data_IF_258994867903
#
_entry.id   IF_258994867903
#
_cell.length_a   1.000
_cell.length_b   1.000
_cell.length_c   1.000
_cell.angle_alpha   90.00
_cell.angle_beta   90.00
_cell.angle_gamma   90.00
#
_symmetry.space_group_name_H-M   'P 1'
#
loop_
_entity.id
_entity.type
_entity.pdbx_description
1 polymer ?
#
# COMPACT_ATOMS: atom_id res chain seq x y z
N UNK A 1 -93.99 8.36 44.38
CA UNK A 1 -93.25 9.06 44.79
C UNK A 1 -91.57 9.09 44.77
N UNK A 2 -91.87 8.16 46.26
CA UNK A 2 -89.87 7.61 46.38
C UNK A 2 -89.59 6.42 45.89
N UNK A 3 -90.49 5.56 45.17
CA UNK A 3 -89.65 4.62 44.36
C UNK A 3 -89.37 5.03 42.78
N UNK A 4 -90.19 5.82 42.19
CA UNK A 4 -89.70 6.56 40.91
C UNK A 4 -88.07 7.67 41.18
N UNK A 5 -88.18 7.87 42.56
CA UNK A 5 -86.68 8.80 42.52
C UNK A 5 -85.79 7.79 42.38
N UNK A 6 -85.61 6.01 43.33
CA UNK A 6 -84.71 5.30 43.14
C UNK A 6 -84.37 4.72 42.07
N UNK A 7 -85.62 4.36 41.07
CA UNK A 7 -85.27 3.89 39.53
C UNK A 7 -84.68 4.78 38.81
N UNK A 8 -84.46 6.31 38.97
CA UNK A 8 -84.20 7.42 38.41
C UNK A 8 -82.53 7.44 38.46
N UNK A 9 -82.52 7.21 40.18
CA UNK A 9 -80.81 7.41 40.49
C UNK A 9 -80.24 6.30 40.20
N UNK A 10 -81.05 4.71 40.28
CA UNK A 10 -80.11 3.91 39.63
C UNK A 10 -79.51 3.59 38.44
N UNK A 11 -80.30 4.10 36.90
CA UNK A 11 -80.06 4.17 35.74
C UNK A 11 -79.52 5.24 35.48
N UNK A 12 -79.38 6.80 36.47
CA UNK A 12 -77.87 7.57 36.17
C UNK A 12 -76.68 6.99 36.68
N UNK A 13 -76.44 6.13 37.42
CA UNK A 13 -75.13 5.11 37.68
C UNK A 13 -75.12 4.34 36.80
N UNK A 14 -76.18 3.61 36.22
CA UNK A 14 -75.55 2.64 35.11
C UNK A 14 -75.30 3.49 33.79
N UNK A 15 -75.35 4.47 33.64
CA UNK A 15 -74.97 5.52 32.98
C UNK A 15 -73.67 6.01 32.66
N UNK A 16 -73.30 6.45 34.27
CA UNK A 16 -72.09 6.55 34.47
C UNK A 16 -70.64 5.93 34.56
N UNK A 17 -71.58 4.40 34.93
CA UNK A 17 -70.70 3.07 34.58
C UNK A 17 -70.22 2.84 33.27
N UNK A 18 -71.28 3.01 32.12
CA UNK A 18 -71.33 2.71 30.74
C UNK A 18 -69.88 3.73 30.47
N UNK A 19 -70.08 5.45 30.57
CA UNK A 19 -69.20 6.08 30.02
C UNK A 19 -67.66 5.61 30.52
N UNK A 20 -67.86 5.33 31.99
CA UNK A 20 -66.41 4.77 32.56
C UNK A 20 -65.82 3.83 32.07
N UNK A 21 -66.72 3.08 31.62
CA UNK A 21 -66.16 1.62 30.86
C UNK A 21 -65.52 2.00 29.24
N UNK A 22 -66.41 2.96 28.42
CA UNK A 22 -66.42 3.25 27.51
C UNK A 22 -64.90 4.02 27.16
N UNK A 23 -64.62 4.96 28.24
CA UNK A 23 -63.57 5.36 28.44
C UNK A 23 -62.11 4.80 29.01
N UNK A 24 -62.29 4.09 29.78
CA UNK A 24 -61.40 3.04 30.04
C UNK A 24 -60.96 1.97 28.37
N UNK A 25 -61.83 1.71 27.91
CA UNK A 25 -61.79 1.23 26.85
C UNK A 25 -61.06 1.75 25.33
N UNK A 26 -61.45 3.19 25.45
CA UNK A 26 -60.35 4.32 24.36
C UNK A 26 -59.27 4.28 24.88
N UNK A 27 -58.71 4.38 26.08
CA UNK A 27 -57.09 4.31 26.82
C UNK A 27 -56.43 3.26 26.21
N UNK A 28 -57.46 2.10 26.57
CA UNK A 28 -56.54 0.46 26.04
C UNK A 28 -55.87 0.78 25.18
N UNK A 29 -57.00 1.10 24.17
CA UNK A 29 -56.95 0.85 22.23
C UNK A 29 -55.72 1.94 22.35
N UNK A 30 -55.75 2.98 22.62
CA UNK A 30 -54.76 3.84 22.48
C UNK A 30 -53.43 2.94 22.82
N UNK A 31 -52.89 3.05 24.32
CA UNK A 31 -51.73 2.43 24.44
C UNK A 31 -51.49 1.26 23.97
N UNK A 32 -52.19 0.50 23.44
CA UNK A 32 -52.04 -0.31 22.14
C UNK A 32 -51.85 -0.31 20.86
N UNK A 33 -52.15 1.23 20.15
CA UNK A 33 -51.95 1.24 19.50
C UNK A 33 -50.12 2.14 19.58
N UNK A 34 -50.15 2.61 20.80
CA UNK A 34 -48.58 3.52 20.73
C UNK A 34 -47.66 2.14 20.70
N UNK A 35 -48.04 0.99 21.55
CA UNK A 35 -47.04 0.18 21.69
C UNK A 35 -46.68 -0.30 20.42
N UNK A 36 -47.50 -0.72 19.28
CA UNK A 36 -47.02 -0.96 18.14
C UNK A 36 -46.53 -0.34 17.26
N UNK A 37 -46.95 1.12 17.63
CA UNK A 37 -45.89 1.68 16.55
C UNK A 37 -44.43 2.31 17.40
N UNK A 38 -44.14 2.07 19.02
CA UNK A 38 -42.71 1.63 19.61
C UNK A 38 -42.16 0.80 18.79
N UNK A 39 -43.00 -0.50 18.72
CA UNK A 39 -41.82 -1.75 18.25
C UNK A 39 -41.70 -1.70 17.26
N UNK A 40 -42.86 -1.20 15.80
CA UNK A 40 -42.38 -0.93 14.81
C UNK A 40 -40.99 0.34 14.54
N UNK A 41 -40.98 1.40 15.11
CA UNK A 41 -39.74 2.51 15.17
C UNK A 41 -38.40 1.64 15.74
N UNK A 42 -38.80 0.35 17.10
CA UNK A 42 -37.39 -0.09 17.73
C UNK A 42 -36.99 -0.84 16.54
N UNK A 43 -37.83 -2.14 15.57
CA UNK A 43 -37.11 -2.83 14.52
C UNK A 43 -36.54 -1.80 13.03
N UNK A 44 -36.97 -0.68 13.16
CA UNK A 44 -36.72 -0.26 11.24
C UNK A 44 -35.57 0.51 11.77
N UNK A 45 -35.63 1.27 12.38
CA UNK A 45 -34.46 2.55 12.68
C UNK A 45 -33.00 2.35 12.97
N UNK A 46 -32.91 2.03 13.90
CA UNK A 46 -31.64 1.62 14.33
C UNK A 46 -30.69 0.43 14.16
N UNK A 47 -31.07 -0.71 14.15
CA UNK A 47 -30.59 -1.91 14.23
C UNK A 47 -30.27 -2.22 13.06
N UNK A 48 -30.47 -1.55 11.32
CA UNK A 48 -29.96 -1.74 10.31
C UNK A 48 -28.86 -0.56 10.23
N UNK A 49 -29.22 0.48 10.53
CA UNK A 49 -28.19 1.75 9.63
C UNK A 49 -26.85 1.16 10.46
N UNK A 50 -27.04 0.85 12.34
CA UNK A 50 -25.99 0.23 12.66
C UNK A 50 -25.43 -0.54 12.27
N UNK A 51 -26.05 -1.86 11.71
CA UNK A 51 -25.25 -3.13 10.84
C UNK A 51 -24.92 -3.14 9.73
N UNK A 52 -25.47 -2.10 8.79
CA UNK A 52 -24.54 -1.84 7.60
C UNK A 52 -24.07 -0.55 7.53
N UNK A 53 -23.85 -0.19 8.80
CA UNK A 53 -22.30 1.39 9.13
C UNK A 53 -21.34 0.16 9.53
N UNK A 54 -21.48 -0.28 10.34
CA UNK A 54 -20.90 -1.91 11.06
C UNK A 54 -20.15 -2.45 9.32
N UNK A 55 -20.44 -3.11 8.89
CA UNK A 55 -20.48 -4.13 7.36
C UNK A 55 -19.60 -3.04 6.84
N UNK A 56 -19.88 -1.88 6.52
CA UNK A 56 -18.99 -0.67 5.68
C UNK A 56 -17.69 -0.74 6.35
N UNK A 57 -17.80 -0.21 7.44
CA UNK A 57 -16.45 -0.47 8.46
C UNK A 57 -15.49 -1.26 8.16
N UNK A 58 -16.58 -2.85 8.24
CA UNK A 58 -15.58 -3.95 8.33
C UNK A 58 -14.91 -4.20 6.70
N UNK A 59 -15.58 -3.78 5.71
CA UNK A 59 -15.20 -3.94 4.10
C UNK A 59 -14.08 -2.99 4.39
N UNK A 60 -13.93 -1.60 4.69
CA UNK A 60 -13.14 -0.77 4.56
C UNK A 60 -11.55 -1.34 5.43
N UNK A 61 -11.84 -1.82 6.19
CA UNK A 61 -10.40 -2.20 6.99
C UNK A 61 -10.23 -3.57 6.03
N UNK A 62 -10.99 -3.70 5.69
CA UNK A 62 -10.49 -5.58 5.05
C UNK A 62 -9.70 -5.07 3.80
N UNK A 63 -10.29 -3.56 2.71
CA UNK A 63 -9.57 -3.02 2.06
C UNK A 63 -8.11 -2.66 2.23
N UNK A 64 -8.19 -1.91 3.85
CA UNK A 64 -7.14 -1.06 3.89
C UNK A 64 -5.75 -2.01 4.37
N UNK A 65 -6.53 -3.25 4.87
CA UNK A 65 -5.38 -4.31 4.95
C UNK A 65 -4.59 -5.23 4.27
N UNK A 66 -5.51 -5.53 2.86
CA UNK A 66 -5.30 -5.85 1.51
C UNK A 66 -3.83 -5.06 1.00
N UNK A 67 -4.08 -3.52 1.28
CA UNK A 67 -3.25 -2.14 0.49
C UNK A 67 -2.26 -2.21 1.65
N UNK A 68 -2.24 -2.51 2.63
CA UNK A 68 -1.25 -2.66 4.09
C UNK A 68 0.11 -3.56 3.68
N UNK A 69 -0.53 -4.96 2.94
CA UNK A 69 0.32 -6.18 2.91
C UNK A 69 1.01 -5.65 1.07
N UNK A 70 0.00 -5.57 0.03
CA UNK A 70 0.71 -4.79 -1.07
C UNK A 70 2.04 -4.20 -0.64
N UNK A 71 1.99 -3.40 0.03
CA UNK A 71 2.97 -2.01 0.27
C UNK A 71 3.69 -2.81 1.10
N UNK A 72 3.69 -3.48 1.92
CA UNK A 72 4.67 -4.10 2.55
C UNK A 72 5.40 -5.61 1.88
N UNK A 73 5.03 -5.99 0.78
CA UNK A 73 5.64 -6.45 -0.07
C UNK A 73 6.36 -5.69 -1.17
N UNK A 74 6.11 -4.60 -1.39
CA UNK A 74 6.71 -3.36 -2.53
C UNK A 74 7.96 -3.22 -1.45
N UNK A 75 7.83 -2.70 -0.62
CA UNK A 75 8.96 -2.31 0.84
C UNK A 75 9.77 -3.82 0.59
N UNK A 76 9.73 -4.93 0.65
CA UNK A 76 10.72 -5.97 0.89
C UNK A 76 10.82 -5.98 -0.27
N UNK A 77 10.54 -6.07 -1.71
CA UNK A 77 11.31 -5.88 -2.58
C UNK A 77 12.17 -4.69 -3.15
N UNK A 78 11.44 -3.61 -2.68
CA UNK A 78 12.59 -2.33 -2.54
C UNK A 78 13.80 -2.99 -2.15
N UNK A 79 14.09 -2.87 -0.68
CA UNK A 79 15.13 -3.22 0.34
C UNK A 79 16.08 -4.29 -0.10
N UNK A 80 15.24 -5.77 -1.12
CA UNK A 80 16.24 -6.44 -1.32
C UNK A 80 16.93 -5.86 -2.53
N UNK A 81 16.36 -5.34 -3.63
CA UNK A 81 17.05 -4.49 -5.11
C UNK A 81 17.91 -3.31 -4.46
N UNK A 82 17.92 -2.89 -3.38
CA UNK A 82 18.69 -1.89 -2.69
C UNK A 82 20.25 -2.53 -2.06
N UNK A 83 19.66 -3.86 -1.53
CA UNK A 83 20.99 -4.16 -0.68
C UNK A 83 22.05 -5.29 -1.96
N UNK A 84 21.20 -5.17 -3.34
CA UNK A 84 22.39 -6.36 -4.29
C UNK A 84 22.62 -5.42 -5.13
N UNK A 85 22.09 -4.15 -5.05
CA UNK A 85 22.78 -2.53 -5.68
C UNK A 85 23.99 -2.14 -5.24
N UNK A 86 23.75 -2.48 -3.64
CA UNK A 86 24.93 -1.80 -2.86
C UNK A 86 26.26 -3.00 -3.14
N UNK A 87 25.88 -4.38 -3.04
CA UNK A 87 26.69 -5.17 -2.78
C UNK A 87 27.45 -5.22 -4.57
N UNK A 88 26.76 -5.02 -5.69
CA UNK A 88 27.42 -4.57 -6.63
C UNK A 88 28.34 -3.67 -6.95
N UNK A 89 27.60 -2.39 -5.90
CA UNK A 89 28.38 -1.01 -6.16
C UNK A 89 29.66 -1.18 -5.58
N UNK A 90 29.58 -2.12 -3.98
CA UNK A 90 31.17 -2.33 -3.12
C UNK A 90 31.76 -3.43 -4.26
N UNK A 91 31.41 -4.06 -4.85
CA UNK A 91 32.45 -5.19 -6.56
C UNK A 91 33.14 -4.55 -6.97
N UNK A 92 32.05 -3.41 -7.79
CA UNK A 92 32.95 -2.79 -8.87
C UNK A 92 33.92 -1.35 -8.14
N UNK A 93 33.60 -0.85 -6.89
CA UNK A 93 34.95 0.03 -6.47
C UNK A 93 36.21 -1.06 -5.89
N UNK A 94 35.88 -2.15 -5.74
CA UNK A 94 37.02 -3.32 -5.30
C UNK A 94 37.73 -3.49 -6.04
N UNK A 95 37.24 -3.93 -7.68
CA UNK A 95 37.52 -3.95 -8.94
C UNK A 95 38.83 -2.68 -9.37
N UNK A 96 37.78 -1.19 -9.38
CA UNK A 96 38.57 0.09 -9.59
C UNK A 96 39.81 -0.15 -8.61
N UNK A 97 39.78 -0.11 -7.62
CA UNK A 97 41.12 0.12 -6.38
C UNK A 97 42.28 -1.31 -7.03
N UNK A 98 42.10 -2.38 -7.71
CA UNK A 98 42.76 -3.66 -8.22
C UNK A 98 43.40 -3.10 -9.66
N UNK A 99 42.41 -2.28 -10.34
CA UNK A 99 42.85 -1.69 -11.80
C UNK A 99 43.76 -0.82 -11.79
N UNK A 100 43.68 0.30 -10.47
CA UNK A 100 44.14 1.85 -10.14
C UNK A 100 45.72 0.60 -9.56
N UNK A 101 45.83 -0.51 -8.89
CA UNK A 101 47.08 -1.00 -8.44
C UNK A 101 47.99 -1.46 -9.64
N UNK A 102 47.52 -1.81 -10.50
CA UNK A 102 48.00 -2.40 -11.71
C UNK A 102 48.42 -1.14 -12.24
N UNK A 103 47.46 -0.44 -12.59
CA UNK A 103 48.23 0.80 -13.76
C UNK A 103 49.39 1.60 -13.08
N UNK A 104 49.50 1.94 -11.57
CA UNK A 104 50.43 2.28 -10.97
C UNK A 104 51.95 0.74 -10.94
N UNK A 105 51.45 -0.18 -10.62
CA UNK A 105 52.89 -0.83 -11.09
C UNK A 105 53.12 -1.22 -12.43
N UNK A 106 52.46 -0.98 -13.51
CA UNK A 106 52.65 -0.42 -14.97
C UNK A 106 53.61 0.57 -15.15
N UNK A 107 52.79 2.17 -14.61
CA UNK A 107 53.45 3.02 -15.07
C UNK A 107 54.97 2.64 -14.26
N UNK A 108 55.24 2.28 -12.80
CA UNK A 108 56.26 2.48 -12.41
C UNK A 108 57.13 1.70 -12.95
N UNK A 109 57.00 0.08 -13.41
CA UNK A 109 57.73 -0.62 -14.21
C UNK A 109 58.75 0.15 -15.40
N UNK A 110 56.91 0.67 -16.17
CA UNK A 110 57.67 1.48 -17.87
C UNK A 110 58.68 2.59 -17.39
N UNK A 111 58.31 3.40 -15.91
CA UNK A 111 59.31 4.76 -15.42
C UNK A 111 60.67 3.76 -15.02
N UNK A 112 61.18 2.86 -14.63
CA UNK A 112 62.20 2.03 -14.29
C UNK A 112 62.59 1.47 -15.99
N UNK A 113 62.09 1.14 -16.95
CA UNK A 113 62.53 0.40 -17.95
C UNK A 113 62.79 2.00 -18.96
N UNK A 114 62.18 3.27 -18.57
CA UNK A 114 62.55 4.49 -19.74
C UNK A 114 63.25 5.21 -19.18
N UNK A 115 63.71 5.29 -17.95
CA UNK A 115 64.99 6.02 -17.34
C UNK A 115 65.67 6.74 -18.54
N UNK A 116 65.47 7.07 -20.08
CA UNK A 116 66.16 8.06 -21.29
C UNK A 116 65.21 8.48 -21.27
N UNK A 117 65.50 10.13 -21.44
CA UNK A 117 65.00 10.98 -21.44
C UNK A 117 64.25 11.54 -22.50
N UNK A 118 64.55 10.82 -23.65
CA UNK A 118 63.77 10.70 -24.94
C UNK A 118 62.46 9.86 -25.62
N UNK A 119 62.24 9.06 -24.56
CA UNK A 119 61.30 8.28 -24.69
C UNK A 119 60.08 8.50 -24.55
N UNK A 120 59.46 9.67 -23.19
CA UNK A 120 58.25 10.06 -22.96
C UNK A 120 57.73 11.36 -23.94
N UNK A 121 58.50 11.91 -24.99
CA UNK A 121 58.32 13.06 -25.75
C UNK A 121 57.36 11.67 -26.59
N UNK A 122 57.54 10.43 -26.55
CA UNK A 122 57.10 9.77 -28.02
C UNK A 122 56.08 8.98 -27.63
N UNK A 123 55.78 8.61 -26.49
CA UNK A 123 54.63 8.56 -25.95
C UNK A 123 52.87 9.26 -25.89
N UNK A 124 53.30 10.50 -25.20
CA UNK A 124 52.54 11.45 -25.58
C UNK A 124 52.26 11.86 -27.05
N UNK A 125 53.16 11.32 -27.60
CA UNK A 125 53.13 12.08 -29.51
C UNK A 125 52.49 11.08 -30.02
N UNK A 126 52.55 9.93 -29.77
CA UNK A 126 51.96 8.67 -29.91
C UNK A 126 50.16 8.54 -29.65
N UNK A 127 49.84 8.89 -28.51
CA UNK A 127 48.52 8.72 -27.84
C UNK A 127 47.63 10.20 -29.04
N UNK A 128 48.46 11.41 -29.09
CA UNK A 128 48.01 12.80 -29.67
C UNK A 128 48.12 12.57 -30.96
N UNK A 129 48.26 11.37 -32.21
CA UNK A 129 48.62 11.02 -32.80
C UNK A 129 47.05 9.79 -33.65
N UNK A 130 46.73 9.15 -32.18
CA UNK A 130 45.72 8.04 -32.84
C UNK A 130 44.62 8.41 -32.17
N UNK A 131 43.58 7.78 -33.25
CA UNK A 131 42.16 8.65 -32.52
C UNK A 131 41.70 7.56 -31.43
N UNK A 132 40.81 8.86 -30.54
CA UNK A 132 40.03 8.23 -29.42
C UNK A 132 39.44 7.28 -29.51
N UNK A 133 39.36 6.83 -31.17
CA UNK A 133 38.31 5.24 -30.66
C UNK A 133 39.44 4.32 -30.84
N UNK A 134 40.86 4.42 -31.60
CA UNK A 134 41.54 3.30 -31.31
C UNK A 134 42.79 2.95 -29.76
N UNK A 135 42.64 4.24 -29.53
CA UNK A 135 42.69 3.84 -27.63
C UNK A 135 41.55 3.46 -26.99
N UNK A 136 40.41 3.40 -26.82
CA UNK A 136 38.95 2.76 -26.54
C UNK A 136 39.70 1.80 -26.98
N UNK A 137 39.59 1.06 -28.28
CA UNK A 137 39.66 -0.55 -28.78
C UNK A 137 40.72 -1.07 -28.11
N UNK A 138 42.07 -0.66 -27.71
CA UNK A 138 43.21 -1.58 -27.65
C UNK A 138 43.15 -1.24 -25.59
N UNK A 139 41.90 -0.16 -25.02
CA UNK A 139 41.83 -0.59 -23.67
C UNK A 139 40.52 -1.33 -23.78
N UNK A 140 39.31 -1.65 -24.66
CA UNK A 140 38.33 -2.64 -24.93
C UNK A 140 39.05 -3.86 -24.43
N UNK A 141 39.99 -4.07 -25.71
CA UNK A 141 40.70 -5.67 -26.19
C UNK A 141 41.26 -6.03 -24.83
N UNK A 142 41.55 -5.11 -23.81
CA UNK A 142 42.08 -5.83 -22.44
C UNK A 142 41.23 -6.06 -21.55
N UNK A 143 39.89 -4.87 -21.45
CA UNK A 143 39.02 -5.21 -20.71
C UNK A 143 37.65 -6.40 -20.98
N UNK A 144 37.81 -6.80 -22.13
CA UNK A 144 36.91 -7.83 -22.79
C UNK A 144 37.30 -8.79 -22.55
N UNK A 145 38.34 -9.46 -21.82
CA UNK A 145 38.77 -10.56 -20.99
C UNK A 145 38.00 -10.91 -19.67
N UNK A 146 36.98 -9.67 -19.61
CA UNK A 146 36.17 -9.43 -17.89
C UNK A 146 34.83 -9.57 -18.98
N UNK A 147 34.12 -10.41 -18.40
CA UNK A 147 33.03 -10.71 -19.00
C UNK A 147 32.13 -9.55 -18.06
N UNK A 148 32.03 -8.60 -18.37
CA UNK A 148 31.07 -7.13 -17.72
C UNK A 148 29.79 -7.74 -19.10
N UNK A 149 28.79 -8.46 -18.02
CA UNK A 149 27.13 -8.30 -18.40
C UNK A 149 26.59 -7.00 -18.51
N UNK A 150 26.14 -6.59 -20.15
CA UNK A 150 25.24 -5.33 -19.89
C UNK A 150 24.21 -5.37 -18.89
N UNK A 151 23.69 -4.35 -18.55
CA UNK A 151 23.24 -4.27 -17.25
C UNK A 151 22.06 -3.90 -17.94
N UNK A 152 21.36 -3.99 -18.87
CA UNK A 152 20.15 -3.86 -19.96
C UNK A 152 19.19 -4.24 -20.02
N UNK A 153 19.26 -5.49 -19.16
CA UNK A 153 18.24 -6.61 -19.15
C UNK A 153 17.40 -6.86 -18.05
N UNK A 154 17.41 -6.10 -16.49
CA UNK A 154 16.75 -6.85 -15.37
C UNK A 154 15.90 -5.49 -14.90
N UNK A 155 15.51 -4.53 -15.58
CA UNK A 155 14.51 -3.73 -15.64
C UNK A 155 13.16 -4.05 -16.65
N UNK A 156 12.89 -5.10 -17.01
CA UNK A 156 11.46 -5.39 -16.99
C UNK A 156 10.87 -5.32 -16.12
N UNK A 157 9.66 -4.63 -15.95
CA UNK A 157 8.58 -4.97 -14.91
C UNK A 157 7.99 -6.49 -15.23
N UNK A 158 7.60 -6.99 -13.79
CA UNK A 158 6.77 -8.90 -14.17
C UNK A 158 6.13 -8.44 -14.96
N UNK A 159 6.02 -9.43 -15.99
CA UNK A 159 4.72 -9.30 -17.12
C UNK A 159 3.54 -9.85 -15.66
N UNK A 160 2.53 -9.07 -15.47
CA UNK A 160 0.86 -9.50 -15.19
C UNK A 160 0.82 -10.62 -15.91
N UNK A 161 0.97 -11.69 -15.72
CA UNK A 161 -0.04 -13.08 -16.20
C UNK A 161 -1.51 -12.90 -15.37
N UNK A 162 -2.24 -12.95 -16.24
CA UNK A 162 -3.49 -12.75 -15.76
C UNK A 162 -3.69 -13.95 -15.40
N UNK A 163 -3.80 -14.20 -14.69
CA UNK A 163 -4.81 -15.96 -14.44
C UNK A 163 -6.16 -15.76 -14.66
N UNK A 164 -6.24 -16.11 -16.11
CA UNK A 164 -7.52 -16.75 -16.73
C UNK A 164 -8.16 -18.05 -16.86
#
# INVERSE_FOLDING_TARGET
MQQHKKLVAKASKSEEHKQALEGLQAIVESMRTSYEQLQADLKDSDTNVVNDEKKRLLEKSTSHRLEAEGLRRSLKAFENGRNDAQAEIARLLDQKKEMERKLESVEVEYMAKFHNTDAYTNFFDYFAKVSHQEVLAVLRSDYLDFNIVPLETRFLPPDDEDDS
#
